data_IF_223053081217
#
_entry.id   IF_223053081217
#
_cell.length_a   1.000
_cell.length_b   1.000
_cell.length_c   1.000
_cell.angle_alpha   90.00
_cell.angle_beta   90.00
_cell.angle_gamma   90.00
#
_symmetry.space_group_name_H-M   'P 1'
#
loop_
_entity.id
_entity.type
_entity.pdbx_description
1 polymer ?
#
# COMPACT_ATOMS: atom_id res chain seq x y z
N UNK A 1 -29.14 19.74 -61.70
CA UNK A 1 -28.80 19.70 -60.45
C UNK A 1 -27.20 19.12 -60.07
N UNK A 2 -26.90 20.42 -59.99
CA UNK A 2 -26.60 21.70 -59.15
C UNK A 2 -25.79 20.95 -57.78
N UNK A 3 -25.14 21.65 -57.01
CA UNK A 3 -24.58 23.17 -57.58
C UNK A 3 -23.21 23.10 -56.91
N UNK A 4 -21.98 23.92 -57.68
CA UNK A 4 -20.86 24.49 -56.69
C UNK A 4 -21.43 25.92 -56.03
N UNK A 5 -20.45 26.13 -54.80
CA UNK A 5 -20.32 27.59 -55.13
C UNK A 5 -18.94 27.34 -54.26
N UNK A 6 -18.02 28.39 -54.26
CA UNK A 6 -16.48 28.39 -53.88
C UNK A 6 -16.67 30.14 -52.45
N UNK A 7 -15.82 30.84 -52.34
CA UNK A 7 -15.65 31.21 -50.82
C UNK A 7 -16.05 32.47 -50.65
N UNK A 8 -15.83 32.91 -49.30
CA UNK A 8 -15.89 34.80 -49.48
C UNK A 8 -14.50 34.30 -48.17
N UNK A 9 -13.97 35.75 -48.55
CA UNK A 9 -13.11 36.48 -48.25
C UNK A 9 -12.75 37.52 -48.79
N UNK A 10 -12.95 38.54 -47.91
CA UNK A 10 -11.57 39.43 -47.51
C UNK A 10 -11.71 40.84 -46.53
N UNK A 11 -10.93 41.57 -46.48
CA UNK A 11 -9.70 42.11 -46.99
C UNK A 11 -9.18 42.51 -45.96
N UNK A 12 -7.75 42.42 -45.93
CA UNK A 12 -6.52 43.30 -45.20
C UNK A 12 -6.76 44.26 -44.87
N UNK A 13 -6.16 44.94 -43.94
CA UNK A 13 -5.85 46.13 -43.87
C UNK A 13 -4.13 46.38 -43.25
N UNK A 14 -3.13 46.71 -43.48
CA UNK A 14 -1.48 47.24 -43.24
C UNK A 14 -1.30 48.31 -42.73
N UNK A 15 -0.83 48.08 -41.86
CA UNK A 15 0.07 49.54 -41.49
C UNK A 15 0.44 50.10 -39.87
N UNK A 16 2.11 49.72 -39.49
CA UNK A 16 2.83 50.29 -39.35
C UNK A 16 2.84 50.40 -37.85
N UNK A 17 4.08 50.43 -37.03
CA UNK A 17 5.29 50.79 -36.23
C UNK A 17 5.26 51.75 -35.60
N UNK A 18 5.80 51.67 -33.88
CA UNK A 18 6.64 51.98 -33.50
C UNK A 18 7.01 51.59 -31.92
N UNK A 19 8.65 51.44 -31.74
CA UNK A 19 9.57 51.44 -31.43
C UNK A 19 9.15 50.78 -29.44
N UNK A 20 9.94 50.42 -29.19
CA UNK A 20 10.92 50.95 -27.91
C UNK A 20 10.63 50.31 -26.52
N UNK A 21 11.05 49.48 -25.91
CA UNK A 21 11.75 49.34 -24.52
C UNK A 21 10.51 49.02 -23.17
N UNK A 22 10.11 47.79 -22.99
CA UNK A 22 10.44 47.72 -21.61
C UNK A 22 10.52 45.90 -21.45
N UNK A 23 11.89 45.45 -21.17
CA UNK A 23 12.25 44.66 -20.39
C UNK A 23 11.76 44.58 -18.98
N UNK A 24 11.85 43.40 -18.35
CA UNK A 24 11.45 43.35 -16.81
C UNK A 24 10.43 43.37 -16.15
N UNK A 25 9.32 43.02 -16.07
CA UNK A 25 8.36 42.49 -15.53
C UNK A 25 7.50 41.91 -16.19
N UNK A 26 7.38 40.63 -16.04
CA UNK A 26 6.57 39.73 -16.64
C UNK A 26 6.86 37.99 -15.98
N UNK A 27 6.92 37.54 -15.25
CA UNK A 27 7.57 36.28 -14.63
C UNK A 27 6.81 36.16 -13.37
N UNK A 28 5.71 36.42 -12.85
CA UNK A 28 4.97 36.30 -12.17
C UNK A 28 3.57 35.96 -12.29
N UNK A 29 3.06 35.17 -13.39
CA UNK A 29 1.88 34.94 -13.42
C UNK A 29 1.89 33.79 -14.25
N UNK A 30 2.11 32.62 -14.00
CA UNK A 30 2.19 31.23 -14.50
C UNK A 30 2.11 30.42 -13.52
N UNK A 31 1.83 30.62 -12.49
CA UNK A 31 1.33 29.27 -11.22
C UNK A 31 0.10 29.73 -10.35
N UNK A 32 -1.20 29.73 -11.14
CA UNK A 32 -2.44 29.22 -10.58
C UNK A 32 -3.37 28.45 -11.00
N UNK A 33 -3.07 27.34 -10.39
CA UNK A 33 -3.50 26.16 -10.43
C UNK A 33 -4.84 26.14 -9.30
N UNK A 34 -5.90 26.17 -9.77
CA UNK A 34 -7.22 26.36 -8.43
C UNK A 34 -7.17 24.78 -7.83
N UNK A 35 -7.18 24.55 -6.70
CA UNK A 35 -7.48 24.04 -5.99
C UNK A 35 -8.69 24.21 -4.88
N UNK A 36 -10.07 23.98 -5.16
CA UNK A 36 -11.03 24.15 -4.52
C UNK A 36 -11.24 22.88 -4.10
N UNK A 37 -11.22 22.59 -2.71
CA UNK A 37 -12.10 21.93 -1.66
C UNK A 37 -11.49 22.43 -0.41
N UNK A 38 -11.81 23.46 0.70
CA UNK A 38 -11.61 23.47 1.71
C UNK A 38 -11.81 22.73 3.15
N UNK A 39 -10.52 22.07 3.58
CA UNK A 39 -10.80 21.98 4.77
C UNK A 39 -9.88 21.05 5.47
N UNK A 40 -8.43 22.15 5.16
CA UNK A 40 -7.30 21.47 5.80
C UNK A 40 -6.87 21.94 6.83
N UNK A 41 -7.26 21.62 8.19
CA UNK A 41 -6.76 21.97 9.73
C UNK A 41 -5.71 22.88 9.45
N UNK A 42 -5.95 24.31 9.61
CA UNK A 42 -4.43 25.25 9.92
C UNK A 42 -3.88 24.90 11.35
N UNK A 43 -2.92 23.56 11.91
CA UNK A 43 -2.39 24.15 12.67
C UNK A 43 -1.15 24.93 13.23
N UNK A 44 -1.22 26.10 14.06
CA UNK A 44 -0.64 27.58 14.08
C UNK A 44 0.83 26.83 14.08
N UNK A 45 2.26 27.28 13.68
CA UNK A 45 3.01 27.93 14.02
C UNK A 45 4.09 27.65 15.38
N UNK A 46 5.12 26.55 16.10
CA UNK A 46 6.25 27.07 16.18
C UNK A 46 7.48 26.33 15.48
N UNK A 47 7.85 27.97 14.87
CA UNK A 47 9.19 27.72 14.28
C UNK A 47 10.20 28.62 15.46
N UNK A 48 11.19 27.43 16.00
CA UNK A 48 11.98 28.01 16.85
C UNK A 48 12.98 28.72 15.51
N UNK A 49 13.41 29.64 16.15
CA UNK A 49 14.70 30.80 15.22
C UNK A 49 15.24 30.03 14.65
N UNK A 50 15.38 29.79 13.34
CA UNK A 50 16.31 29.81 12.29
C UNK A 50 17.50 30.45 12.09
N UNK A 51 18.69 29.95 13.07
CA UNK A 51 19.98 30.25 13.04
C UNK A 51 20.28 29.49 11.71
N UNK A 52 21.06 30.54 10.69
CA UNK A 52 21.99 30.31 9.77
C UNK A 52 22.24 28.95 9.05
N UNK A 53 21.92 27.97 8.80
CA UNK A 53 22.65 26.41 9.17
C UNK A 53 22.00 25.24 7.87
N UNK A 54 21.07 25.83 7.09
CA UNK A 54 20.21 25.25 6.10
C UNK A 54 20.99 24.81 4.83
N UNK A 55 21.56 24.25 4.63
CA UNK A 55 22.40 23.81 2.78
C UNK A 55 21.30 23.20 2.05
N UNK A 56 21.36 23.23 0.79
CA UNK A 56 20.71 23.39 0.07
C UNK A 56 19.82 21.72 -0.13
N UNK A 57 21.09 20.68 0.00
CA UNK A 57 20.38 19.24 0.21
C UNK A 57 19.47 19.26 1.37
N UNK A 58 19.12 19.73 2.50
CA UNK A 58 18.39 19.42 3.21
C UNK A 58 16.92 19.57 2.77
N UNK A 59 16.81 20.83 2.61
CA UNK A 59 15.32 21.42 1.76
C UNK A 59 15.21 20.53 0.65
N UNK A 60 16.48 20.01 -0.05
CA UNK A 60 15.50 18.80 -1.37
C UNK A 60 14.92 17.56 -0.46
N UNK A 61 15.54 16.91 0.07
CA UNK A 61 15.36 15.79 1.10
C UNK A 61 14.18 16.41 1.62
N UNK A 62 13.62 17.20 2.36
CA UNK A 62 12.45 17.23 3.30
C UNK A 62 11.33 17.19 1.92
N UNK A 63 11.12 17.81 0.74
CA UNK A 63 10.19 18.88 0.18
C UNK A 63 10.10 17.27 -0.35
N UNK A 64 11.08 16.37 -0.78
CA UNK A 64 11.26 15.41 -1.66
C UNK A 64 10.50 14.30 -1.05
N UNK A 65 10.45 14.04 0.55
CA UNK A 65 9.86 13.42 1.48
C UNK A 65 8.15 13.83 1.68
N UNK A 66 7.99 15.09 1.66
CA UNK A 66 6.79 15.39 1.52
C UNK A 66 6.09 15.72 0.25
N UNK A 67 6.48 15.57 -0.73
CA UNK A 67 5.78 15.10 -1.93
C UNK A 67 5.21 13.85 -2.40
N UNK A 68 6.51 12.34 -1.67
CA UNK A 68 5.95 11.14 -1.82
C UNK A 68 4.80 10.89 -0.67
N UNK A 69 4.98 11.67 0.11
CA UNK A 69 4.28 11.31 1.49
C UNK A 69 2.74 11.94 0.68
N UNK A 70 2.09 12.87 -0.16
CA UNK A 70 1.14 13.69 -0.95
C UNK A 70 0.91 12.41 -1.93
N UNK A 71 1.78 11.95 -2.82
CA UNK A 71 1.56 10.95 -3.31
C UNK A 71 1.50 9.30 -2.94
N UNK A 72 0.98 9.55 -1.36
CA UNK A 72 0.49 7.78 -0.61
C UNK A 72 1.82 7.02 -1.23
N UNK A 73 2.75 7.56 -1.51
CA UNK A 73 3.80 6.41 -1.46
C UNK A 73 4.76 6.23 -0.43
N UNK A 74 4.32 6.97 1.05
CA UNK A 74 5.38 7.07 2.25
C UNK A 74 3.98 7.31 3.09
N UNK A 75 4.32 7.07 4.25
CA UNK A 75 3.21 7.01 6.01
C UNK A 75 3.93 7.76 6.72
N UNK A 76 3.61 8.70 7.39
CA UNK A 76 4.45 9.34 8.24
C UNK A 76 4.54 8.58 9.84
N UNK A 77 4.69 7.26 9.80
CA UNK A 77 5.53 7.23 10.24
C UNK A 77 6.75 5.15 10.59
N UNK A 78 6.60 5.62 8.93
CA UNK A 78 7.38 4.79 8.81
C UNK A 78 9.49 4.94 8.69
N UNK A 79 9.84 3.31 8.53
CA UNK A 79 11.01 3.28 8.94
C UNK A 79 11.98 4.13 7.75
N UNK A 80 12.37 4.82 8.01
CA UNK A 80 13.07 5.74 6.94
C UNK A 80 14.90 5.75 7.42
N UNK A 81 15.42 5.29 6.12
CA UNK A 81 17.18 5.43 6.53
C UNK A 81 17.83 6.50 5.20
N UNK A 82 18.65 7.77 5.63
CA UNK A 82 19.17 8.24 4.71
C UNK A 82 20.77 8.00 4.61
N UNK A 83 20.90 7.62 3.18
CA UNK A 83 23.10 7.13 2.75
C UNK A 83 22.90 8.27 2.21
N UNK A 84 24.81 8.38 2.74
CA UNK A 84 24.83 9.59 1.90
C UNK A 84 25.61 10.58 3.04
N UNK A 85 26.13 11.71 1.89
CA UNK A 85 26.37 12.68 2.19
C UNK A 85 25.43 13.59 2.88
N UNK A 86 25.68 14.15 4.10
CA UNK A 86 24.19 15.19 4.48
C UNK A 86 23.23 14.18 5.18
N UNK A 87 23.38 13.36 5.29
CA UNK A 87 22.19 12.03 5.85
C UNK A 87 22.32 12.57 7.31
N UNK A 88 22.96 12.93 8.31
CA UNK A 88 22.48 13.58 9.48
C UNK A 88 21.44 14.93 9.58
N UNK A 89 22.16 15.20 8.73
CA UNK A 89 21.31 16.50 8.66
C UNK A 89 19.98 16.91 8.44
N UNK A 90 19.66 15.55 7.00
CA UNK A 90 18.40 14.93 6.58
C UNK A 90 17.47 14.59 7.97
N UNK A 91 18.27 13.41 8.96
CA UNK A 91 17.81 13.35 10.31
C UNK A 91 17.04 14.12 10.99
N UNK A 92 18.27 14.91 10.95
CA UNK A 92 17.89 16.35 12.19
C UNK A 92 16.67 17.13 11.56
N UNK A 93 16.49 17.45 10.35
CA UNK A 93 15.60 18.00 9.80
C UNK A 93 14.00 17.06 9.72
N UNK A 94 13.97 15.63 9.92
CA UNK A 94 12.46 15.19 9.18
C UNK A 94 12.66 14.49 10.50
N UNK A 95 13.16 14.41 11.50
CA UNK A 95 12.78 13.48 12.76
C UNK A 95 11.22 14.13 13.19
N UNK A 96 10.57 15.20 13.44
CA UNK A 96 9.50 15.55 13.33
C UNK A 96 8.56 15.03 12.55
N UNK A 97 8.88 14.36 11.32
CA UNK A 97 7.49 13.80 10.63
C UNK A 97 8.15 11.94 10.81
N UNK A 98 8.98 11.87 10.93
CA UNK A 98 9.88 10.47 10.74
C UNK A 98 10.33 10.16 12.12
N UNK A 99 9.83 9.86 13.30
CA UNK A 99 10.54 9.09 14.57
C UNK A 99 11.53 8.62 14.23
N UNK A 100 11.45 7.32 13.45
CA UNK A 100 12.33 6.41 12.75
C UNK A 100 13.26 6.48 12.30
N UNK A 101 13.58 7.76 11.80
CA UNK A 101 14.81 8.21 10.83
C UNK A 101 16.10 7.74 11.57
N UNK A 102 16.76 7.48 10.26
CA UNK A 102 18.11 6.88 10.59
C UNK A 102 19.00 7.27 9.46
N UNK A 103 20.59 7.77 9.60
CA UNK A 103 21.14 8.31 8.72
C UNK A 103 22.60 7.96 8.78
N UNK A 104 23.20 7.15 7.56
CA UNK A 104 24.44 6.59 7.95
C UNK A 104 25.63 7.13 6.75
N UNK A 105 26.71 7.48 6.30
CA UNK A 105 27.45 8.24 5.89
C UNK A 105 28.58 7.54 5.30
N UNK A 106 28.26 7.17 3.86
CA UNK A 106 29.05 6.62 2.78
C UNK A 106 30.80 7.27 2.79
N UNK A 107 31.41 7.11 2.91
CA UNK A 107 32.89 7.62 2.83
C UNK A 107 34.05 6.93 2.00
N UNK A 108 33.41 5.39 1.78
CA UNK A 108 34.13 4.41 0.67
C UNK A 108 33.44 3.06 0.98
N UNK A 109 32.41 3.48 -0.81
CA UNK A 109 31.18 2.28 -0.61
C UNK A 109 32.61 0.64 -0.68
N UNK A 110 32.81 0.47 0.15
CA UNK A 110 33.90 -1.17 0.18
C UNK A 110 32.91 -2.02 0.82
N UNK A 111 31.93 -1.81 1.48
CA UNK A 111 31.59 -2.47 2.75
C UNK A 111 30.01 -2.57 3.01
N UNK A 112 29.34 -3.41 3.07
CA UNK A 112 28.08 -3.75 3.45
C UNK A 112 27.14 -2.85 4.47
N UNK A 113 26.32 -2.37 4.26
CA UNK A 113 25.43 -1.63 5.00
C UNK A 113 25.05 -2.36 6.60
N UNK A 114 25.65 -1.46 7.87
CA UNK A 114 25.17 -2.60 9.21
C UNK A 114 23.59 -2.62 9.53
N UNK A 115 23.20 -2.75 7.92
CA UNK A 115 21.14 -2.97 8.79
C UNK A 115 21.30 -4.61 8.03
N UNK A 116 19.96 -4.99 8.89
CA UNK A 116 19.68 -6.42 8.39
C UNK A 116 18.91 -6.26 6.98
N UNK A 117 18.73 -7.13 6.04
CA UNK A 117 17.95 -7.39 5.21
C UNK A 117 16.37 -6.82 5.35
N UNK A 118 15.59 -5.93 4.46
CA UNK A 118 14.62 -5.71 4.72
C UNK A 118 14.05 -4.75 5.96
N UNK A 119 14.92 -4.16 6.33
CA UNK A 119 14.26 -3.56 7.73
C UNK A 119 13.99 -1.94 7.70
N UNK A 120 14.14 -1.33 6.34
CA UNK A 120 13.65 0.14 5.91
C UNK A 120 12.10 0.24 5.10
N UNK A 121 11.49 0.80 5.61
CA UNK A 121 10.41 1.33 4.07
C UNK A 121 10.74 2.33 3.56
N UNK A 122 11.77 3.26 3.45
CA UNK A 122 11.93 4.00 2.73
C UNK A 122 13.40 4.33 2.89
N UNK A 123 14.26 4.08 1.30
CA UNK A 123 15.11 4.62 1.61
C UNK A 123 16.20 6.01 0.39
N UNK A 124 16.61 6.90 1.20
CA UNK A 124 16.76 7.69 0.02
C UNK A 124 18.54 7.98 -0.15
N UNK A 125 19.19 8.06 -1.09
CA UNK A 125 20.42 8.52 -1.47
C UNK A 125 20.73 9.52 -2.30
N UNK A 126 22.00 10.69 -1.91
CA UNK A 126 22.07 11.71 -3.18
C UNK A 126 23.62 11.27 -3.60
N UNK A 127 23.90 9.98 -2.74
CA UNK A 127 25.87 9.99 -3.28
C UNK A 127 25.80 8.99 -4.32
N UNK A 128 24.92 9.00 -5.26
CA UNK A 128 25.58 7.66 -6.29
C UNK A 128 26.53 8.12 -7.26
N UNK A 129 26.60 9.71 -7.72
CA UNK A 129 27.93 9.97 -8.53
C UNK A 129 29.03 10.01 -7.36
N UNK A 130 29.04 10.00 -6.59
CA UNK A 130 30.05 10.50 -5.63
C UNK A 130 30.58 9.40 -5.02
N UNK A 131 30.31 7.82 -5.06
CA UNK A 131 30.74 6.73 -4.64
C UNK A 131 31.86 5.95 -5.55
N UNK A 132 32.43 5.67 -5.18
CA UNK A 132 33.70 4.63 -6.09
C UNK A 132 32.74 3.45 -6.37
N UNK A 133 31.64 3.03 -5.81
CA UNK A 133 31.27 1.43 -6.96
C UNK A 133 29.53 2.32 -6.87
N UNK A 134 29.11 2.38 -7.49
CA UNK A 134 27.76 3.23 -7.50
C UNK A 134 26.98 1.54 -7.64
N UNK A 135 27.46 0.38 -8.20
CA UNK A 135 26.20 -0.68 -8.35
C UNK A 135 26.16 -1.45 -6.89
N UNK A 136 27.68 -1.03 -6.02
CA UNK A 136 26.89 -1.90 -4.60
C UNK A 136 26.08 -1.22 -3.84
N UNK A 137 26.23 0.18 -3.76
CA UNK A 137 25.12 1.23 -3.65
C UNK A 137 24.00 1.03 -3.87
N UNK A 138 23.63 0.92 -5.00
CA UNK A 138 22.18 0.41 -5.82
C UNK A 138 21.77 -1.23 -4.65
N UNK A 139 22.48 -1.97 -5.17
CA UNK A 139 22.27 -3.29 -4.26
C UNK A 139 22.28 -3.72 -2.81
N UNK A 140 22.93 -2.31 -1.74
CA UNK A 140 22.70 -2.77 -0.43
C UNK A 140 21.71 -1.66 0.24
N UNK A 141 20.68 -0.76 -1.35
CA UNK A 141 20.07 -0.20 -0.53
C UNK A 141 18.54 -0.93 -0.98
N UNK A 142 18.96 -1.87 -1.82
CA UNK A 142 17.71 -2.56 -2.14
C UNK A 142 17.83 -3.80 -1.23
N UNK A 143 19.26 -4.48 -0.62
CA UNK A 143 18.52 -4.95 0.50
C UNK A 143 18.21 -4.90 1.51
N UNK A 144 18.33 -3.57 1.90
CA UNK A 144 17.81 -3.27 3.27
C UNK A 144 16.64 -2.31 3.20
N UNK A 145 15.95 -2.35 1.84
CA UNK A 145 14.56 -2.17 1.48
C UNK A 145 13.76 -3.08 2.12
N UNK A 146 12.62 -3.50 2.98
CA UNK A 146 11.69 -4.39 2.85
C UNK A 146 10.69 -4.49 1.54
N UNK A 147 10.48 -5.66 1.12
CA UNK A 147 9.53 -6.18 0.06
C UNK A 147 8.22 -4.79 -0.23
N UNK A 148 8.39 -4.45 -0.65
CA UNK A 148 7.29 -3.28 -1.52
C UNK A 148 7.55 -1.78 -1.10
N UNK A 149 8.79 -1.79 -0.22
CA UNK A 149 9.33 -0.64 0.37
C UNK A 149 9.97 0.18 -1.27
N UNK A 150 10.42 1.62 -1.10
CA UNK A 150 10.65 2.23 -1.57
C UNK A 150 11.65 3.08 -1.71
N UNK A 151 12.88 2.44 -3.17
CA UNK A 151 14.13 3.47 -2.96
C UNK A 151 14.21 4.95 -3.27
N UNK A 152 14.53 5.82 -3.28
CA UNK A 152 14.83 6.95 -4.02
C UNK A 152 16.35 7.51 -3.92
N UNK A 153 16.60 7.84 -5.12
CA UNK A 153 18.14 7.83 -5.64
C UNK A 153 18.62 9.22 -6.04
N UNK A 154 19.31 10.55 -5.79
CA UNK A 154 19.21 11.54 -6.52
C UNK A 154 20.68 11.67 -7.56
N UNK A 155 20.35 11.65 -8.75
CA UNK A 155 21.63 11.61 -9.65
C UNK A 155 22.17 12.94 -10.49
N UNK A 156 23.29 13.63 -9.96
CA UNK A 156 23.29 14.53 -10.64
C UNK A 156 23.38 14.59 -12.18
N UNK A 157 22.89 15.36 -12.52
CA UNK A 157 23.10 15.29 -14.42
C UNK A 157 23.19 16.59 -14.97
N UNK A 158 24.77 16.55 -15.28
CA UNK A 158 24.98 17.63 -15.65
C UNK A 158 24.14 19.12 -16.88
N UNK A 159 24.47 19.81 -16.61
CA UNK A 159 24.11 21.23 -16.34
C UNK A 159 23.03 21.68 -18.21
N UNK A 160 21.92 20.78 -18.64
CA UNK A 160 21.25 20.73 -19.49
C UNK A 160 20.11 20.13 -19.07
N UNK A 161 18.47 20.81 -19.50
CA UNK A 161 17.46 20.68 -19.05
C UNK A 161 16.56 19.93 -19.87
N UNK A 162 16.76 18.70 -20.89
CA UNK A 162 16.72 18.07 -21.60
C UNK A 162 16.09 16.57 -20.91
N UNK A 163 14.45 15.75 -21.24
CA UNK A 163 14.08 14.73 -21.41
C UNK A 163 14.89 13.59 -21.23
N UNK A 164 16.05 13.92 -22.45
CA UNK A 164 17.21 13.04 -22.47
C UNK A 164 17.95 12.24 -21.58
N UNK A 165 17.49 13.07 -20.70
CA UNK A 165 18.60 13.08 -19.04
C UNK A 165 17.67 12.42 -17.96
N UNK A 166 16.62 11.87 -17.77
CA UNK A 166 16.11 11.00 -17.21
C UNK A 166 16.01 10.34 -17.74
N UNK A 167 16.38 9.43 -18.50
CA UNK A 167 16.55 8.00 -19.03
C UNK A 167 18.19 8.16 -18.71
N UNK A 168 19.00 8.66 -18.94
CA UNK A 168 20.39 8.75 -18.49
C UNK A 168 20.78 8.47 -17.14
N UNK A 169 20.01 9.02 -16.22
CA UNK A 169 19.68 9.03 -14.86
C UNK A 169 19.20 7.72 -14.66
N UNK A 170 18.23 7.19 -14.60
CA UNK A 170 17.63 5.99 -14.39
C UNK A 170 18.34 4.49 -15.01
N UNK A 171 18.60 4.59 -16.24
CA UNK A 171 19.39 3.37 -16.91
C UNK A 171 20.36 2.57 -16.11
N UNK A 172 21.04 3.56 -15.06
CA UNK A 172 22.28 2.61 -14.57
C UNK A 172 21.69 2.48 -12.90
N UNK A 173 20.32 2.87 -12.41
CA UNK A 173 20.08 2.36 -11.29
C UNK A 173 19.43 1.01 -11.65
N UNK A 174 18.24 1.15 -12.79
CA UNK A 174 18.09 0.09 -13.22
C UNK A 174 18.46 -1.10 -14.02
N UNK A 175 19.73 -0.71 -13.96
CA UNK A 175 20.33 -2.13 -14.66
C UNK A 175 21.21 -2.47 -13.27
N UNK A 176 21.76 -1.63 -11.96
CA UNK A 176 21.61 -3.06 -11.08
C UNK A 176 20.84 -3.54 -10.47
N UNK A 177 19.47 -2.34 -9.80
CA UNK A 177 18.49 -3.56 -9.31
C UNK A 177 18.19 -5.04 -9.74
N UNK A 178 18.18 -5.85 -8.65
CA UNK A 178 18.03 -7.30 -9.04
C UNK A 178 16.28 -7.65 -8.65
N UNK A 179 15.86 -7.30 -7.95
CA UNK A 179 14.41 -7.06 -7.48
C UNK A 179 13.56 -6.02 -7.44
N UNK A 180 13.68 -4.71 -7.94
CA UNK A 180 13.11 -3.81 -7.70
C UNK A 180 12.68 -3.35 -9.08
N UNK A 181 11.84 -2.22 -9.33
CA UNK A 181 11.63 -1.84 -10.67
C UNK A 181 11.48 -0.45 -10.63
N UNK A 182 11.75 0.44 -10.89
CA UNK A 182 11.84 1.70 -11.64
C UNK A 182 10.60 2.25 -11.65
N UNK A 183 9.89 2.81 -10.97
CA UNK A 183 8.51 3.40 -10.89
C UNK A 183 8.01 5.22 -11.31
N UNK A 184 9.06 6.23 -10.99
CA UNK A 184 9.26 7.35 -11.09
C UNK A 184 10.15 7.58 -11.31
N UNK A 185 10.73 8.77 -12.22
CA UNK A 185 11.95 9.86 -12.59
C UNK A 185 11.37 10.91 -12.83
N UNK A 186 12.19 11.55 -12.43
CA UNK A 186 12.42 13.12 -12.17
C UNK A 186 12.93 14.08 -12.29
N UNK A 187 13.06 15.41 -13.24
CA UNK A 187 13.96 16.47 -13.03
C UNK A 187 13.89 17.16 -11.16
N UNK A 188 14.82 17.55 -10.63
CA UNK A 188 14.92 18.06 -9.01
C UNK A 188 16.12 19.28 -9.29
N UNK A 189 16.06 20.26 -9.92
CA UNK A 189 16.66 21.21 -9.67
C UNK A 189 17.83 21.19 -10.85
N UNK A 190 19.25 21.02 -10.57
CA UNK A 190 20.05 20.31 -11.38
C UNK A 190 20.36 19.06 -11.44
N UNK A 191 19.31 18.57 -10.57
CA UNK A 191 19.73 16.62 -10.88
C UNK A 191 18.60 16.01 -11.12
N UNK A 192 18.44 14.49 -11.21
CA UNK A 192 17.33 13.83 -11.45
C UNK A 192 17.06 12.53 -10.33
N UNK A 193 15.88 13.13 -10.07
CA UNK A 193 15.75 11.81 -9.27
C UNK A 193 15.28 10.66 -9.60
N UNK A 194 15.44 9.29 -9.37
CA UNK A 194 14.86 8.62 -9.60
C UNK A 194 14.19 7.52 -8.18
N UNK A 195 13.22 7.13 -8.40
CA UNK A 195 12.58 6.18 -7.41
C UNK A 195 12.05 4.82 -8.27
N UNK A 196 12.73 4.17 -6.90
CA UNK A 196 12.46 2.79 -7.29
C UNK A 196 11.42 1.53 -6.18
N UNK A 197 10.14 1.09 -6.49
CA UNK A 197 10.06 0.06 -5.24
C UNK A 197 10.92 -1.75 -6.01
N UNK A 198 10.85 -1.66 -4.28
CA UNK A 198 11.43 -3.02 -4.18
C UNK A 198 10.35 -4.28 -4.18
N UNK A 199 10.74 -5.16 -4.88
CA UNK A 199 9.16 -6.07 -5.52
C UNK A 199 9.15 -7.10 -4.57
N UNK A 200 7.81 -7.50 -4.16
CA UNK A 200 7.29 -8.55 -3.36
C UNK A 200 8.05 -9.70 -3.81
N UNK A 201 9.64 -9.86 -3.58
CA UNK A 201 10.25 -10.77 -4.23
C UNK A 201 9.76 -11.62 -5.32
N UNK A 202 11.08 -11.78 -6.14
CA UNK A 202 11.15 -12.43 -7.54
C UNK A 202 11.00 -14.23 -7.24
N UNK A 203 9.43 -14.56 -7.37
CA UNK A 203 9.15 -15.80 -8.03
C UNK A 203 8.87 -16.53 -7.45
N UNK A 204 9.06 -16.09 -5.81
CA UNK A 204 8.23 -16.60 -4.68
C UNK A 204 7.16 -16.03 -4.53
N UNK A 205 6.24 -15.39 -4.54
CA UNK A 205 4.73 -14.85 -4.42
C UNK A 205 4.62 -14.71 -2.48
N UNK A 206 3.94 -13.56 -1.88
CA UNK A 206 3.57 -13.78 -0.39
C UNK A 206 4.10 -14.60 0.33
N UNK A 207 3.42 -16.04 -0.06
CA UNK A 207 3.29 -16.95 0.59
C UNK A 207 3.62 -18.12 0.42
N UNK A 208 4.37 -18.12 -0.75
CA UNK A 208 5.17 -19.44 -1.62
C UNK A 208 6.02 -19.95 -0.79
N UNK A 209 6.82 -18.99 -0.11
CA UNK A 209 7.90 -19.65 1.51
C UNK A 209 7.13 -20.54 2.44
N UNK A 210 5.91 -20.60 2.90
CA UNK A 210 5.64 -21.02 3.63
C UNK A 210 4.79 -22.55 3.49
N UNK A 211 5.80 -23.13 4.55
CA UNK A 211 5.00 -25.12 4.45
C UNK A 211 4.35 -25.28 5.04
N UNK A 212 2.83 -25.46 4.17
CA UNK A 212 1.77 -25.61 4.74
C UNK A 212 1.97 -27.17 4.75
N UNK A 213 1.01 -27.89 5.62
CA UNK A 213 0.68 -29.33 6.55
C UNK A 213 0.51 -30.09 5.15
N UNK A 214 0.75 -31.44 5.32
CA UNK A 214 1.03 -32.00 3.73
C UNK A 214 -0.91 -32.51 3.31
N UNK A 215 -1.48 -32.69 5.17
CA UNK A 215 -3.01 -32.69 5.05
C UNK A 215 -3.14 -31.10 5.26
N UNK A 216 -3.92 -30.59 3.99
CA UNK A 216 -4.52 -29.53 3.69
C UNK A 216 -5.71 -29.82 2.85
N UNK A 217 -7.10 -30.05 4.18
CA UNK A 217 -8.53 -30.45 3.37
C UNK A 217 -8.77 -29.46 2.35
N UNK A 218 -8.60 -27.92 2.83
CA UNK A 218 -9.31 -26.89 2.00
C UNK A 218 -8.59 -26.96 0.47
N UNK A 219 -7.25 -26.89 0.67
CA UNK A 219 -6.49 -26.76 -0.86
C UNK A 219 -6.71 -28.23 -1.63
N UNK A 220 -6.79 -28.63 -0.69
CA UNK A 220 -6.99 -30.53 -1.67
C UNK A 220 -8.17 -29.88 -2.41
N UNK A 221 -9.34 -30.17 -1.43
CA UNK A 221 -10.69 -30.08 -2.90
C UNK A 221 -10.71 -29.13 -3.31
N UNK A 222 -10.28 -27.49 -3.02
CA UNK A 222 -10.23 -26.80 -3.84
C UNK A 222 -9.14 -26.57 -5.55
N UNK A 223 -8.06 -27.35 -5.26
CA UNK A 223 -6.59 -27.70 -6.51
C UNK A 223 -7.53 -28.02 -7.67
N UNK A 224 -8.86 -29.38 -7.76
CA UNK A 224 -8.98 -28.95 -8.95
C UNK A 224 -10.75 -28.20 -9.63
N UNK A 225 -10.88 -27.06 -8.78
CA UNK A 225 -11.74 -26.30 -9.18
C UNK A 225 -10.88 -24.55 -9.35
N UNK A 226 -9.58 -24.95 -9.26
CA UNK A 226 -8.75 -23.30 -9.47
C UNK A 226 -8.97 -23.04 -10.76
N UNK A 227 -9.00 -23.90 -11.35
CA UNK A 227 -9.34 -23.23 -13.38
C UNK A 227 -10.91 -22.42 -13.47
N UNK A 228 -11.80 -22.45 -12.69
CA UNK A 228 -13.08 -22.53 -12.54
C UNK A 228 -13.17 -20.82 -12.20
N UNK A 229 -12.18 -20.10 -11.28
CA UNK A 229 -12.35 -19.21 -10.62
C UNK A 229 -11.78 -17.60 -11.89
N UNK A 230 -12.70 -16.78 -11.16
CA UNK A 230 -13.21 -15.35 -12.06
C UNK A 230 -12.09 -15.26 -12.77
N UNK A 231 -11.04 -14.45 -13.21
CA UNK A 231 -9.80 -13.51 -13.28
C UNK A 231 -9.56 -12.34 -13.00
N UNK A 232 -9.04 -12.53 -12.08
CA UNK A 232 -8.33 -10.83 -11.30
C UNK A 232 -8.12 -10.24 -12.26
N UNK A 233 -8.37 -8.80 -11.96
CA UNK A 233 -8.52 -7.68 -12.43
C UNK A 233 -7.82 -6.70 -11.85
N UNK A 234 -6.89 -6.09 -13.02
CA UNK A 234 -5.73 -5.18 -12.19
C UNK A 234 -6.79 -3.77 -12.20
N UNK A 235 -8.14 -3.71 -12.71
CA UNK A 235 -8.28 -1.97 -12.62
C UNK A 235 -10.21 -2.43 -12.81
N UNK A 236 -10.48 -1.89 -11.62
CA UNK A 236 -12.28 -1.89 -11.60
C UNK A 236 -12.94 -1.59 -12.63
N UNK A 237 -13.74 -2.18 -13.76
CA UNK A 237 -14.28 -1.78 -14.86
C UNK A 237 -15.64 -0.89 -14.94
N UNK A 238 -15.50 0.37 -15.21
CA UNK A 238 -16.91 0.93 -15.36
C UNK A 238 -17.94 0.63 -15.43
N UNK A 239 -18.33 -0.74 -16.07
CA UNK A 239 -19.86 -1.41 -16.79
C UNK A 239 -19.54 -2.76 -15.77
N UNK A 240 -18.57 -3.29 -15.54
CA UNK A 240 -18.19 -4.91 -15.30
C UNK A 240 -19.05 -5.06 -13.63
N UNK A 241 -19.93 -5.66 -13.54
CA UNK A 241 -19.96 -6.64 -12.25
C UNK A 241 -19.24 -8.09 -12.43
N UNK A 242 -18.20 -8.29 -11.64
CA UNK A 242 -17.60 -9.47 -11.60
C UNK A 242 -18.93 -11.15 -11.58
N UNK A 243 -18.81 -12.16 -12.18
CA UNK A 243 -19.66 -13.00 -11.90
C UNK A 243 -18.27 -13.75 -11.04
N UNK A 244 -18.50 -13.74 -9.61
CA UNK A 244 -17.72 -14.69 -8.66
C UNK A 244 -18.75 -15.94 -8.52
N UNK A 245 -17.19 -17.01 -8.79
CA UNK A 245 -17.37 -17.99 -9.35
C UNK A 245 -17.58 -19.04 -8.09
N UNK A 246 -18.23 -18.66 -6.75
CA UNK A 246 -19.13 -18.78 -5.20
C UNK A 246 -18.50 -20.59 -6.04
N UNK A 247 -17.77 -21.09 -4.32
CA UNK A 247 -17.72 -22.26 -4.26
C UNK A 247 -18.76 -23.61 -4.15
N UNK A 248 -20.44 -23.06 -3.31
CA UNK A 248 -21.33 -23.84 -3.44
C UNK A 248 -21.35 -24.17 -5.09
N UNK A 249 -21.58 -23.47 -5.94
CA UNK A 249 -21.64 -23.42 -7.66
C UNK A 249 -20.88 -24.90 -7.74
N UNK A 250 -19.77 -25.77 -7.18
CA UNK A 250 -18.92 -26.55 -7.88
C UNK A 250 -18.59 -28.02 -7.10
N UNK A 251 -19.08 -27.83 -5.45
CA UNK A 251 -19.43 -28.48 -4.74
C UNK A 251 -20.69 -28.66 -4.05
N UNK A 252 -20.63 -29.99 -3.27
CA UNK A 252 -21.70 -30.25 -2.74
C UNK A 252 -22.11 -29.37 -1.19
N UNK A 253 -21.97 -27.94 -0.83
CA UNK A 253 -21.61 -27.93 0.70
C UNK A 253 -22.85 -28.36 1.08
N UNK A 254 -24.03 -29.13 1.40
CA UNK A 254 -25.12 -29.60 1.95
C UNK A 254 -24.23 -30.81 2.85
N UNK A 255 -23.51 -31.28 2.85
CA UNK A 255 -23.23 -32.51 3.52
C UNK A 255 -21.48 -31.98 4.89
N UNK A 256 -21.45 -30.21 4.34
CA UNK A 256 -20.65 -29.80 5.81
C UNK A 256 -21.55 -29.52 6.93
N UNK A 257 -20.88 -29.55 7.93
CA UNK A 257 -21.05 -29.65 9.23
C UNK A 257 -22.33 -28.50 9.63
N UNK A 258 -21.55 -27.22 9.21
CA UNK A 258 -22.04 -25.77 9.19
C UNK A 258 -21.21 -24.69 8.52
N UNK A 259 -22.02 -23.70 7.77
CA UNK A 259 -21.10 -22.58 7.74
C UNK A 259 -21.11 -22.01 8.98
N UNK A 260 -19.36 -21.23 8.93
CA UNK A 260 -18.63 -20.38 9.30
C UNK A 260 -18.48 -19.08 8.13
N UNK A 261 -19.00 -17.79 8.92
CA UNK A 261 -18.00 -16.58 7.80
C UNK A 261 -17.44 -15.71 8.97
N UNK A 262 -16.20 -15.31 8.86
CA UNK A 262 -15.33 -14.77 9.57
C UNK A 262 -15.19 -13.71 8.94
N UNK A 263 -15.26 -11.94 9.01
CA UNK A 263 -15.12 -11.25 8.49
C UNK A 263 -14.23 -10.01 9.33
N UNK A 264 -13.04 -9.82 9.39
CA UNK A 264 -11.85 -9.24 9.87
C UNK A 264 -11.54 -8.04 9.27
N UNK A 265 -11.34 -6.58 10.35
CA UNK A 265 -11.43 -5.43 9.66
C UNK A 265 -12.53 -4.79 8.91
N UNK A 266 -14.20 -5.57 9.20
CA UNK A 266 -15.23 -5.29 8.80
C UNK A 266 -15.36 -3.42 9.68
N UNK A 267 -15.31 -2.41 8.66
CA UNK A 267 -15.43 -1.21 8.75
C UNK A 267 -16.88 -0.66 9.28
N UNK A 268 -16.95 0.72 9.28
CA UNK A 268 -18.43 1.15 9.54
C UNK A 268 -19.59 0.44 8.79
N UNK A 269 -20.26 -1.05 9.07
CA UNK A 269 -20.92 -1.56 9.09
C UNK A 269 -22.26 -1.25 9.27
N UNK A 270 -22.82 -0.12 10.05
CA UNK A 270 -23.82 0.41 10.54
C UNK A 270 -24.65 1.49 10.07
N UNK A 271 -24.40 1.67 9.36
CA UNK A 271 -24.98 2.58 8.51
C UNK A 271 -26.01 2.41 7.09
N UNK A 272 -25.41 1.98 6.56
CA UNK A 272 -25.91 1.51 5.08
C UNK A 272 -26.88 0.45 5.21
N UNK A 273 -28.47 0.15 4.23
CA UNK A 273 -29.07 -0.74 4.00
C UNK A 273 -27.93 -1.72 3.58
N UNK A 274 -27.25 -1.83 2.82
CA UNK A 274 -26.44 -2.65 1.88
C UNK A 274 -25.66 -3.76 2.60
N UNK A 275 -25.47 -3.71 3.98
CA UNK A 275 -24.42 -4.87 4.83
C UNK A 275 -24.51 -6.38 4.87
N UNK A 276 -25.64 -6.72 4.51
CA UNK A 276 -25.43 -7.78 4.72
C UNK A 276 -26.20 -8.73 3.43
N UNK A 277 -25.77 -8.00 1.96
CA UNK A 277 -25.77 -8.63 1.20
C UNK A 277 -24.95 -9.86 0.56
N UNK A 278 -23.44 -10.04 1.09
CA UNK A 278 -22.54 -11.44 0.88
C UNK A 278 -23.48 -12.63 1.79
N UNK A 279 -23.95 -12.20 2.86
CA UNK A 279 -24.67 -13.57 3.51
C UNK A 279 -26.06 -13.77 2.82
N UNK A 280 -26.33 -12.34 1.98
CA UNK A 280 -28.04 -12.95 1.54
C UNK A 280 -27.94 -13.33 0.17
N UNK A 281 -26.74 -13.19 -0.56
CA UNK A 281 -26.18 -13.28 -1.97
C UNK A 281 -25.39 -14.67 -2.02
N UNK A 282 -24.84 -14.96 -1.01
CA UNK A 282 -23.87 -16.46 -0.84
C UNK A 282 -25.07 -17.36 -1.59
N UNK A 283 -24.22 -17.85 -2.03
CA UNK A 283 -25.77 -19.39 -2.62
C UNK A 283 -25.53 -20.07 -1.71
N UNK A 284 -26.36 -20.39 -0.58
CA UNK A 284 -26.10 -21.09 0.41
C UNK A 284 -27.63 -22.31 0.24
N UNK A 285 -27.23 -23.44 0.25
CA UNK A 285 -27.87 -24.67 0.29
C UNK A 285 -28.98 -24.97 1.60
N UNK A 286 -29.33 -23.70 2.15
CA UNK A 286 -30.37 -24.11 3.40
C UNK A 286 -29.18 -24.49 4.98
N UNK A 287 -27.98 -23.96 4.72
CA UNK A 287 -27.25 -23.93 6.12
C UNK A 287 -26.71 -22.96 6.73
N UNK A 288 -27.41 -23.29 8.09
CA UNK A 288 -27.00 -22.05 9.06
C UNK A 288 -25.63 -21.34 9.08
N UNK A 289 -25.59 -20.32 9.13
CA UNK A 289 -23.87 -19.16 9.39
C UNK A 289 -23.55 -18.81 10.25
N UNK A 290 -22.94 -19.39 11.18
CA UNK A 290 -22.40 -18.89 12.71
C UNK A 290 -21.37 -17.67 12.19
N UNK A 291 -21.51 -16.32 12.57
CA UNK A 291 -21.11 -15.41 12.06
C UNK A 291 -20.39 -14.81 12.83
N UNK A 292 -18.44 -14.82 12.66
CA UNK A 292 -17.99 -13.81 13.54
C UNK A 292 -17.18 -12.78 12.76
N UNK A 293 -17.30 -11.44 13.62
CA UNK A 293 -16.86 -9.89 13.39
C UNK A 293 -15.56 -9.83 14.04
N UNK A 294 -14.16 -10.08 13.75
CA UNK A 294 -12.92 -9.57 14.22
C UNK A 294 -12.76 -8.07 14.13
N UNK A 295 -12.57 -7.53 15.25
CA UNK A 295 -12.69 -6.29 14.97
C UNK A 295 -11.55 -5.39 16.19
N UNK A 296 -11.14 -4.39 16.16
CA UNK A 296 -10.51 -3.55 17.39
C UNK A 296 -11.40 -2.70 17.64
N UNK A 297 -12.16 -1.96 17.06
CA UNK A 297 -12.94 -0.92 17.82
C UNK A 297 -14.71 -1.27 18.48
N UNK A 298 -14.28 -1.12 19.52
CA UNK A 298 -15.80 -1.44 20.82
C UNK A 298 -17.06 -0.98 20.02
N UNK A 299 -17.05 0.43 19.65
CA UNK A 299 -17.98 1.35 19.15
C UNK A 299 -18.91 0.00 18.77
N UNK A 300 -18.25 -0.59 17.48
CA UNK A 300 -18.97 -1.20 16.43
C UNK A 300 -19.65 -2.70 17.32
N UNK A 301 -19.64 -2.30 18.81
CA UNK A 301 -20.35 -3.90 19.06
C UNK A 301 -21.80 -3.97 19.50
N UNK A 302 -22.38 -2.52 19.59
CA UNK A 302 -23.81 -2.38 19.79
C UNK A 302 -24.42 -2.59 18.48
N UNK A 303 -23.80 -2.22 17.34
CA UNK A 303 -24.05 -2.59 15.97
C UNK A 303 -24.58 -4.31 15.26
N UNK A 304 -23.74 -5.16 16.10
CA UNK A 304 -23.47 -6.58 16.01
C UNK A 304 -24.29 -7.08 17.10
N UNK A 305 -24.28 -7.22 18.17
CA UNK A 305 -24.70 -7.66 18.98
C UNK A 305 -26.47 -7.66 19.21
N UNK A 306 -27.28 -6.90 18.77
CA UNK A 306 -28.33 -7.21 18.27
C UNK A 306 -29.19 -8.28 17.22
N UNK A 307 -28.48 -8.70 16.76
CA UNK A 307 -28.55 -9.91 15.59
C UNK A 307 -28.66 -11.04 16.27
N UNK A 308 -28.93 -11.96 15.91
CA UNK A 308 -28.50 -13.54 16.46
C UNK A 308 -27.94 -14.08 15.31
N UNK A 309 -27.01 -14.96 15.60
CA UNK A 309 -26.17 -15.94 14.93
C UNK A 309 -24.81 -15.28 14.59
N UNK A 310 -24.93 -13.66 15.37
CA UNK A 310 -23.52 -12.99 14.74
C UNK A 310 -22.50 -13.38 16.39
N UNK A 311 -21.52 -13.03 16.32
CA UNK A 311 -20.50 -13.01 16.98
C UNK A 311 -19.29 -11.71 16.92
N UNK A 312 -19.29 -10.99 17.59
CA UNK A 312 -18.37 -10.34 18.04
C UNK A 312 -17.03 -10.57 18.23
N UNK A 313 -16.04 -10.46 18.32
CA UNK A 313 -14.23 -10.90 18.20
C UNK A 313 -13.91 -9.87 18.59
N UNK A 314 -12.93 -9.40 19.68
CA UNK A 314 -12.53 -7.92 19.60
C UNK A 314 -11.18 -8.46 19.66
N UNK A 315 -10.23 -8.14 18.70
CA UNK A 315 -8.96 -8.05 18.45
C UNK A 315 -8.05 -6.75 18.58
N UNK A 316 -7.46 -6.40 19.57
CA UNK A 316 -6.76 -4.66 19.66
C UNK A 316 -5.65 -4.78 18.79
N UNK A 317 -5.42 -5.88 18.26
CA UNK A 317 -3.82 -5.56 16.98
C UNK A 317 -3.81 -5.39 15.76
N UNK A 318 -5.54 -4.92 15.32
CA UNK A 318 -5.96 -4.75 14.42
C UNK A 318 -6.62 -2.96 14.56
N UNK A 319 -5.90 -2.82 15.22
CA UNK A 319 -5.59 -0.98 15.71
C UNK A 319 -4.62 -0.31 14.82
N UNK A 320 -3.86 -0.96 14.72
CA UNK A 320 -1.90 -0.95 14.05
C UNK A 320 -1.29 0.12 15.50
N UNK A 321 -0.60 1.31 14.81
CA UNK A 321 0.30 2.07 15.59
C UNK A 321 -0.45 3.45 16.29
N UNK A 322 -2.04 3.17 16.36
CA UNK A 322 -3.41 3.84 16.88
C UNK A 322 -3.22 4.06 18.27
N UNK A 323 -2.39 2.99 18.94
CA UNK A 323 -2.56 2.55 20.54
C UNK A 323 -1.61 2.84 21.36
N UNK A 324 -0.66 2.93 20.77
CA UNK A 324 0.20 3.64 21.89
C UNK A 324 -0.47 5.24 22.08
N UNK A 325 -0.97 5.86 22.27
CA UNK A 325 -1.50 7.33 22.70
C UNK A 325 -2.71 7.08 24.01
N UNK A 326 -3.23 5.82 24.18
CA UNK A 326 -4.38 6.00 25.17
C UNK A 326 -3.71 5.33 26.06
N UNK A 327 -2.86 4.72 27.24
CA UNK A 327 -2.23 4.23 28.09
C UNK A 327 -1.69 5.34 28.82
N UNK A 328 -1.97 6.06 28.66
CA UNK A 328 -1.51 7.02 29.53
C UNK A 328 -2.90 7.85 29.93
N UNK A 329 -3.24 7.61 31.27
CA UNK A 329 -4.08 8.50 32.01
C UNK A 329 -5.72 7.95 31.47
N UNK A 330 -6.14 7.07 32.39
CA UNK A 330 -7.16 7.45 33.61
C UNK A 330 -7.29 6.10 34.29
N UNK A 331 -7.01 6.01 35.78
CA UNK A 331 -8.01 5.47 37.33
C UNK A 331 -9.22 5.48 37.13
N UNK A 332 -9.75 4.59 36.61
CA UNK A 332 -11.41 4.27 36.84
C UNK A 332 -11.99 2.84 36.28
N UNK A 333 -12.32 2.07 37.22
CA UNK A 333 -12.71 0.78 37.22
C UNK A 333 -13.20 -0.04 35.62
N UNK A 334 -12.71 -0.64 34.98
CA UNK A 334 -13.47 -2.09 33.63
C UNK A 334 -12.88 -3.23 34.18
N UNK A 335 -13.51 -4.27 33.81
CA UNK A 335 -13.10 -5.29 34.85
C UNK A 335 -11.97 -5.76 34.62
N UNK A 336 -11.41 -6.71 34.94
CA UNK A 336 -10.01 -7.39 34.84
C UNK A 336 -10.30 -8.36 33.60
N UNK A 337 -9.29 -7.68 33.02
CA UNK A 337 -9.14 -8.37 31.30
C UNK A 337 -7.77 -9.37 31.97
N UNK A 338 -8.25 -10.39 32.10
CA UNK A 338 -7.39 -11.89 32.12
C UNK A 338 -6.09 -11.23 31.09
N UNK A 339 -4.92 -11.48 31.49
CA UNK A 339 -3.63 -11.02 30.60
C UNK A 339 -3.14 -12.20 29.79
N UNK A 340 -3.86 -12.38 29.59
CA UNK A 340 -4.12 -13.35 28.42
C UNK A 340 -3.89 -12.85 27.09
N UNK A 341 -3.31 -11.84 26.44
CA UNK A 341 -3.01 -11.51 25.15
C UNK A 341 -3.81 -12.37 24.05
N UNK A 342 -4.54 -11.88 23.53
CA UNK A 342 -6.09 -12.46 22.62
C UNK A 342 -4.82 -12.83 21.21
N UNK A 343 -4.87 -14.34 21.49
CA UNK A 343 -3.98 -14.66 19.81
C UNK A 343 -4.75 -15.14 19.31
N UNK A 344 -4.89 -15.01 17.89
CA UNK A 344 -5.28 -15.24 17.08
C UNK A 344 -5.88 -16.25 16.02
N UNK A 345 -4.88 -17.05 16.02
CA UNK A 345 -5.00 -18.33 15.56
C UNK A 345 -5.23 -19.53 16.65
N UNK A 346 -4.64 -19.45 17.86
CA UNK A 346 -5.61 -19.82 18.94
C UNK A 346 -7.15 -20.03 18.61
N UNK A 347 -7.22 -18.85 18.79
CA UNK A 347 -8.77 -18.72 18.54
C UNK A 347 -9.77 -19.39 17.76
N UNK A 348 -9.17 -18.93 16.36
CA UNK A 348 -9.61 -19.50 15.03
C UNK A 348 -9.55 -20.80 15.01
N UNK A 349 -8.68 -21.99 15.37
CA UNK A 349 -8.73 -23.50 15.88
C UNK A 349 -9.47 -23.86 16.87
N UNK A 350 -9.79 -22.97 17.36
CA UNK A 350 -11.42 -23.37 18.27
C UNK A 350 -12.16 -23.46 17.90
N UNK A 351 -12.22 -22.05 16.63
CA UNK A 351 -14.03 -21.75 16.06
C UNK A 351 -13.84 -22.26 15.20
N UNK A 352 -13.02 -23.03 14.10
CA UNK A 352 -13.24 -23.77 13.15
C UNK A 352 -13.07 -25.02 13.26
N UNK A 353 -13.92 -26.07 12.44
CA UNK A 353 -13.66 -27.58 12.56
C UNK A 353 -13.42 -28.26 11.36
N UNK A 354 -12.37 -29.13 11.39
CA UNK A 354 -12.37 -29.83 9.87
C UNK A 354 -13.88 -30.46 9.64
N UNK A 355 -14.54 -30.09 8.34
CA UNK A 355 -16.25 -30.89 7.92
C UNK A 355 -17.07 -29.38 7.96
N UNK A 356 -16.28 -28.12 8.35
CA UNK A 356 -17.25 -26.98 8.68
C UNK A 356 -16.78 -26.72 6.76
N UNK A 357 -17.68 -25.61 6.54
CA UNK A 357 -17.55 -24.42 5.31
C UNK A 357 -17.13 -23.36 5.78
N UNK A 358 -16.02 -23.20 5.44
CA UNK A 358 -15.31 -21.87 6.17
C UNK A 358 -15.09 -20.62 5.47
N UNK A 359 -15.53 -19.58 5.42
CA UNK A 359 -15.70 -18.33 4.23
C UNK A 359 -15.10 -16.76 5.71
N UNK A 360 -13.35 -16.76 4.66
CA UNK A 360 -13.12 -15.37 4.91
C UNK A 360 -12.58 -14.38 4.79
N UNK A 361 -13.67 -13.12 5.05
CA UNK A 361 -13.75 -12.15 4.29
C UNK A 361 -12.46 -10.57 5.12
N UNK A 362 -11.84 -10.03 4.42
CA UNK A 362 -11.10 -9.21 5.23
C UNK A 362 -9.99 -8.46 3.88
N UNK A 363 -9.49 -7.47 4.50
CA UNK A 363 -8.54 -6.33 3.64
C UNK A 363 -7.75 -6.74 3.63
N UNK A 364 -6.76 -6.88 2.10
CA UNK A 364 -5.46 -7.07 1.56
C UNK A 364 -4.03 -5.89 2.25
N UNK A 365 -4.56 -5.13 3.12
CA UNK A 365 -3.65 -4.41 3.47
C UNK A 365 -3.57 -4.49 5.26
N UNK A 366 -2.47 -3.65 5.19
CA UNK A 366 -2.56 -3.45 6.99
C UNK A 366 -2.63 -4.70 7.54
N UNK A 367 -3.39 -4.63 9.03
CA UNK A 367 -2.87 -5.09 9.56
C UNK A 367 -3.79 -6.95 9.99
N UNK A 368 -4.62 -6.30 8.89
CA UNK A 368 -5.14 -7.67 8.69
C UNK A 368 -4.82 -8.55 7.62
N UNK A 369 -3.84 -8.24 6.76
CA UNK A 369 -2.76 -8.58 6.29
C UNK A 369 -1.97 -9.28 7.07
N UNK A 370 -1.74 -9.08 8.20
CA UNK A 370 -0.63 -9.69 8.96
C UNK A 370 -1.18 -11.37 9.42
N UNK A 371 -2.62 -10.72 9.56
CA UNK A 371 -3.25 -12.40 10.14
C UNK A 371 -3.43 -13.40 9.14
N UNK A 372 -3.57 -12.60 7.59
CA UNK A 372 -3.63 -14.03 6.56
C UNK A 372 -1.74 -14.64 6.57
N UNK A 373 -1.17 -13.77 6.86
CA UNK A 373 0.48 -14.41 7.11
C UNK A 373 0.66 -15.27 8.09
N UNK A 374 -0.07 -15.15 9.60
CA UNK A 374 0.02 -16.17 10.55
C UNK A 374 -1.10 -16.97 9.99
N UNK A 375 -2.24 -16.79 9.13
CA UNK A 375 -2.68 -18.42 8.92
C UNK A 375 -1.89 -18.56 7.95
N UNK A 376 -1.16 -18.43 7.04
CA UNK A 376 -0.55 -19.75 6.35
C UNK A 376 0.93 -20.18 7.37
N UNK A 377 1.55 -18.93 7.98
CA UNK A 377 2.61 -19.52 8.78
C UNK A 377 2.31 -21.06 9.56
N UNK A 378 0.91 -20.33 9.88
CA UNK A 378 0.66 -21.46 11.31
C UNK A 378 -0.01 -22.62 10.43
N UNK A 379 -0.38 -22.72 9.10
CA UNK A 379 -1.05 -23.65 8.09
C UNK A 379 -2.53 -23.68 8.78
N UNK A 380 -3.37 -22.75 9.30
CA UNK A 380 -4.60 -22.63 9.79
C UNK A 380 -5.48 -22.13 8.71
N UNK A 381 -4.77 -21.64 7.33
CA UNK A 381 -5.40 -21.45 6.24
C UNK A 381 -6.14 -22.43 5.60
N UNK A 382 -5.26 -23.88 5.71
CA UNK A 382 -5.85 -25.54 5.32
C UNK A 382 -7.32 -25.48 5.97
N UNK A 383 -7.87 -24.52 6.93
CA UNK A 383 -9.22 -24.43 7.21
C UNK A 383 -10.01 -24.09 6.46
N UNK A 384 -9.81 -22.96 5.82
CA UNK A 384 -10.31 -21.63 5.21
C UNK A 384 -10.48 -22.48 3.67
N UNK A 385 -12.34 -22.40 3.68
CA UNK A 385 -12.24 -23.26 2.26
C UNK A 385 -12.75 -21.98 0.98
N UNK A 386 -12.81 -20.44 1.49
CA UNK A 386 -13.20 -19.71 0.54
C UNK A 386 -12.64 -18.29 1.27
N UNK A 387 -11.59 -17.61 0.55
CA UNK A 387 -11.21 -16.34 0.55
C UNK A 387 -11.91 -15.16 0.07
N UNK A 388 -11.91 -13.98 0.54
CA UNK A 388 -12.25 -12.98 0.09
C UNK A 388 -11.21 -12.04 0.43
N UNK A 389 -10.75 -11.39 -0.20
CA UNK A 389 -9.28 -9.99 -0.47
C UNK A 389 -10.25 -8.87 -0.97
N UNK A 390 -10.40 -8.20 -0.02
CA UNK A 390 -10.46 -6.62 -0.63
C UNK A 390 -9.50 -5.42 -1.08
N UNK A 391 -9.07 -5.48 -2.10
CA UNK A 391 -8.15 -4.67 -2.67
C UNK A 391 -8.88 -3.62 -2.58
N UNK A 392 -8.07 -2.47 -1.55
CA UNK A 392 -8.31 -0.85 -1.65
C UNK A 392 -7.64 -0.25 -2.73
N UNK A 393 -8.68 0.69 -3.36
CA UNK A 393 -7.84 1.60 -4.22
C UNK A 393 -7.25 2.67 -3.83
N UNK A 394 -5.85 2.43 -3.15
CA UNK A 394 -4.95 3.47 -2.57
C UNK A 394 -4.56 3.81 -4.30
N UNK A 395 -4.66 5.62 -4.79
CA UNK A 395 -4.96 6.11 -5.73
C UNK A 395 -3.84 5.45 -6.58
N UNK A 396 -3.25 4.85 -7.36
CA UNK A 396 -2.31 4.51 -8.27
C UNK A 396 -1.25 3.17 -8.15
N UNK A 397 -0.99 3.05 -6.86
CA UNK A 397 0.36 2.12 -6.89
C UNK A 397 0.49 1.07 -5.73
N UNK A 398 -0.69 1.13 -4.79
CA UNK A 398 -0.67 -0.18 -3.76
C UNK A 398 -1.79 -1.50 -4.56
N UNK A 399 -2.55 -1.32 -5.84
CA UNK A 399 -3.21 -2.48 -6.13
C UNK A 399 -2.45 -3.64 -6.82
N UNK A 400 -1.49 -3.31 -7.30
CA UNK A 400 -0.36 -3.99 -7.98
C UNK A 400 0.40 -4.86 -6.69
N UNK A 401 0.62 -4.31 -5.04
CA UNK A 401 0.64 -5.76 -4.08
C UNK A 401 -0.19 -6.37 -3.91
N UNK A 402 -2.23 -6.07 -3.66
CA UNK A 402 -2.73 -6.79 -3.57
C UNK A 402 -3.17 -7.70 -4.45
N UNK A 403 -2.79 -7.30 -5.92
CA UNK A 403 -3.02 -8.36 -6.57
C UNK A 403 -1.98 -9.47 -6.76
N UNK A 404 -0.69 -9.66 -6.53
CA UNK A 404 0.34 -10.50 -6.10
C UNK A 404 0.07 -11.17 -4.73
N UNK A 405 -0.86 -10.47 -4.19
CA UNK A 405 -1.24 -11.50 -2.55
C UNK A 405 -2.34 -12.33 -3.06
N UNK A 406 -3.21 -11.95 -4.39
CA UNK A 406 -4.40 -12.70 -4.38
C UNK A 406 -3.56 -13.78 -5.38
N UNK A 407 -3.10 -13.58 -6.30
CA UNK A 407 -2.12 -14.72 -7.51
C UNK A 407 -1.56 -15.67 -6.29
N UNK A 408 -0.72 -15.18 -4.91
CA UNK A 408 0.38 -16.30 -4.77
C UNK A 408 -0.92 -16.98 -3.74
N UNK A 409 -2.26 -16.50 -3.45
CA UNK A 409 -2.96 -17.39 -2.31
C UNK A 409 -3.36 -18.41 -3.54
N UNK A 410 -3.76 -17.85 -4.73
CA UNK A 410 -4.24 -19.07 -5.62
C UNK A 410 -3.34 -20.30 -5.90
N UNK A 411 -2.19 -19.56 -6.64
CA UNK A 411 -0.95 -20.58 -6.65
C UNK A 411 0.04 -21.31 -5.80
N UNK A 412 -1.23 -20.63 -4.23
CA UNK A 412 -0.79 -21.96 -3.20
C UNK A 412 -2.09 -23.04 -3.32
N UNK A 413 -3.18 -22.53 -3.61
CA UNK A 413 -4.55 -23.66 -4.11
C UNK A 413 -5.36 -23.21 -3.03
N UNK A 414 -5.74 -22.23 -2.22
CA UNK A 414 -7.00 -21.23 -1.80
C UNK A 414 -7.33 -20.71 -2.73
N UNK A 415 -8.92 -21.37 -2.68
CA UNK A 415 -9.85 -20.53 -3.36
C UNK A 415 -10.14 -19.02 -2.84
N UNK A 416 -9.60 -17.52 -3.49
CA UNK A 416 -9.54 -16.05 -3.35
C UNK A 416 -10.05 -15.85 -4.28
N UNK A 417 -11.14 -15.14 -3.83
CA UNK A 417 -11.60 -13.80 -4.74
C UNK A 417 -10.96 -12.75 -4.72
N UNK A 418 -11.20 -12.17 -5.70
CA UNK A 418 -11.09 -10.20 -5.06
C UNK A 418 -12.63 -9.91 -4.96
N UNK A 419 -12.59 -9.13 -3.89
CA UNK A 419 -13.53 -8.38 -3.52
C UNK A 419 -13.40 -6.82 -4.15
N UNK A 420 -14.49 -6.33 -5.00
CA UNK A 420 -15.13 -5.10 -5.30
C UNK A 420 -16.09 -4.50 -4.46
N UNK A 421 -15.93 -3.48 -3.37
CA UNK A 421 -17.13 -2.77 -2.91
C UNK A 421 -17.41 -1.91 -4.43
N UNK A 422 -19.16 -2.25 -4.24
CA UNK A 422 -20.02 -1.81 -5.39
C UNK A 422 -19.87 -0.55 -5.69
#
# INVERSE_FOLDING_TARGET
>A
MAMSVVPFLPPFAENEVDGSSHGLTKLGELLKFKSTDDDVLLFPLLLPTLGSCCGENEILAVNLLRELIAEKLLKSGSKVLFVGGGSGSSVSALRGLFPQCLGERVKRFTDRLEFKDDAFDFVFSNDLDTVSVPALLVLEIERVLRPGGFGAMLVAVGNSYNHGNLIKAATPISTFLKSSDVVHARSVYSSSLVVFKKKLNHGVGPFEHYRLPDECPAIKNNTPLMKELEPILDQKPYTYKPLIAYLPKFTNVSSRRRSVYIDIGAGNLVNSKADNWFLSSYPKQSLPFDVYIVHHDTSFLSAYVKRPGITFVYHPGLAGNKTTEILDHTDDLGPLVDDHEFDFIVWFRKTVAAGDLVILKMNAVGEELKLLHQLFESGAICLVDELFLRCTDGNGDIHGDCVDILKSARNRGVFAHQWLDE
#
